data_IF_130752496645
#
_entry.id   IF_130752496645
#
_cell.length_a   1.000
_cell.length_b   1.000
_cell.length_c   1.000
_cell.angle_alpha   90.00
_cell.angle_beta   90.00
_cell.angle_gamma   90.00
#
_symmetry.space_group_name_H-M   'P 1'
#
loop_
_entity.id
_entity.type
_entity.pdbx_description
1 polymer ?
#
# COMPACT_ATOMS: atom_id res chain seq x y z
N UNK A 1 16.45 -8.13 9.14
CA UNK A 1 17.30 -8.86 7.59
C UNK A 1 16.59 -9.01 6.84
N UNK A 2 15.44 -9.49 6.96
CA UNK A 2 14.10 -10.61 6.46
C UNK A 2 13.58 -9.64 5.60
N UNK A 3 12.85 -8.50 6.07
CA UNK A 3 12.48 -7.14 5.70
C UNK A 3 12.92 -6.99 4.65
N UNK A 4 14.11 -6.44 4.57
CA UNK A 4 15.02 -5.81 4.00
C UNK A 4 15.06 -6.47 2.97
N UNK A 5 15.33 -7.53 2.92
CA UNK A 5 15.61 -8.76 1.93
C UNK A 5 14.38 -8.87 0.88
N UNK A 6 13.12 -9.11 1.63
CA UNK A 6 11.61 -8.73 1.33
C UNK A 6 11.80 -7.32 0.53
N UNK A 7 11.58 -6.45 0.96
CA UNK A 7 11.48 -5.26 0.17
C UNK A 7 12.60 -4.93 -1.39
N UNK A 8 13.34 -5.96 -1.37
CA UNK A 8 14.15 -5.62 -2.47
C UNK A 8 13.48 -6.48 -3.83
N UNK A 9 12.82 -7.70 -3.04
CA UNK A 9 12.48 -9.19 -3.80
C UNK A 9 10.66 -8.39 -4.77
N UNK A 10 10.53 -7.64 -3.47
CA UNK A 10 8.62 -7.36 -3.52
C UNK A 10 8.40 -5.85 -3.26
N UNK A 11 8.80 -5.34 -4.63
CA UNK A 11 9.26 -3.51 -4.22
C UNK A 11 7.15 -3.25 -4.19
N UNK A 12 7.37 -2.39 -3.04
CA UNK A 12 6.05 -1.94 -2.58
C UNK A 12 5.75 -0.82 -3.22
N UNK A 13 4.35 -0.10 -3.73
CA UNK A 13 3.89 0.69 -4.52
C UNK A 13 4.24 2.04 -3.95
N UNK A 14 4.98 2.85 -4.55
CA UNK A 14 5.61 4.15 -4.27
C UNK A 14 4.62 4.99 -3.29
N UNK A 15 3.28 4.85 -3.27
CA UNK A 15 2.55 5.77 -3.06
C UNK A 15 2.03 5.48 -1.27
N UNK A 16 2.37 3.91 -1.09
CA UNK A 16 2.20 3.31 0.36
C UNK A 16 3.16 4.34 1.04
N UNK A 17 2.12 4.44 2.44
CA UNK A 17 2.57 4.99 3.73
C UNK A 17 3.20 4.36 4.71
N UNK A 18 1.85 3.35 4.93
CA UNK A 18 1.92 2.44 5.88
C UNK A 18 3.05 1.68 6.09
N UNK A 19 3.80 1.10 7.38
CA UNK A 19 4.50 0.11 7.63
C UNK A 19 5.92 0.43 6.73
N UNK A 20 6.07 1.59 6.02
CA UNK A 20 7.38 1.96 5.54
C UNK A 20 8.10 3.36 6.03
N UNK A 21 9.50 3.09 6.12
CA UNK A 21 10.38 4.35 6.37
C UNK A 21 9.87 5.28 5.68
N UNK A 22 9.23 6.39 5.46
CA UNK A 22 8.80 7.38 4.76
C UNK A 22 8.30 8.52 5.98
N UNK A 23 7.38 9.36 5.47
CA UNK A 23 7.26 11.00 5.91
C UNK A 23 5.66 10.73 6.61
N UNK A 24 5.32 9.38 6.42
CA UNK A 24 4.12 8.41 6.94
C UNK A 24 2.64 9.03 6.00
N UNK A 25 0.94 9.27 6.64
CA UNK A 25 0.51 9.55 5.71
C UNK A 25 0.39 11.08 5.58
N UNK A 26 0.96 11.81 6.15
CA UNK A 26 0.47 13.25 6.05
C UNK A 26 1.05 13.48 4.47
N UNK A 27 1.69 13.23 4.01
CA UNK A 27 1.82 13.34 2.34
C UNK A 27 0.71 13.19 1.72
N UNK A 28 -0.25 11.80 2.08
CA UNK A 28 -1.44 11.51 1.27
C UNK A 28 -2.44 12.18 1.68
N UNK A 29 -2.60 13.08 2.80
CA UNK A 29 -3.69 13.53 3.38
C UNK A 29 -3.61 15.45 2.66
N UNK A 30 -1.94 15.80 2.74
CA UNK A 30 -1.68 16.99 1.76
C UNK A 30 -2.65 17.17 0.12
N UNK A 31 -1.75 15.72 -0.34
CA UNK A 31 -2.16 15.14 -1.48
C UNK A 31 -4.02 15.31 -1.70
N UNK A 32 -4.53 14.62 -0.80
CA UNK A 32 -6.09 14.78 -0.55
C UNK A 32 -6.34 16.25 -0.96
N UNK A 33 -6.23 16.91 -0.15
CA UNK A 33 -6.40 18.45 -0.01
C UNK A 33 -6.26 19.11 -0.89
N UNK A 34 -4.91 19.22 -1.58
CA UNK A 34 -4.80 19.64 -2.84
C UNK A 34 -5.95 19.38 -4.15
N UNK A 35 -6.43 18.01 -4.49
CA UNK A 35 -6.82 17.71 -5.16
C UNK A 35 -8.50 18.08 -4.94
N UNK A 36 -9.13 18.06 -3.40
CA UNK A 36 -10.39 18.70 -3.04
C UNK A 36 -9.95 20.35 -3.46
N UNK A 37 -9.34 21.02 -3.28
CA UNK A 37 -9.05 22.53 -3.22
C UNK A 37 -9.00 22.59 -4.81
N UNK A 38 -8.32 22.00 -5.76
CA UNK A 38 -8.35 22.24 -7.28
C UNK A 38 -9.62 21.76 -7.74
N UNK A 39 -10.39 20.92 -7.25
CA UNK A 39 -11.78 20.38 -7.68
C UNK A 39 -13.20 21.59 -7.66
N UNK A 40 -12.36 22.26 -6.32
CA UNK A 40 -13.43 23.47 -5.95
C UNK A 40 -12.77 24.53 -6.81
N UNK A 41 -12.17 24.74 -6.88
CA UNK A 41 -11.10 25.94 -7.52
C UNK A 41 -11.92 26.03 -9.47
N UNK A 42 -11.74 24.83 -9.64
CA UNK A 42 -12.10 24.41 -11.48
C UNK A 42 -13.48 24.20 -11.32
N UNK A 43 -14.37 24.69 -10.52
CA UNK A 43 -16.08 24.43 -10.46
C UNK A 43 -16.21 22.38 -10.71
N UNK A 44 -15.40 21.68 -10.81
CA UNK A 44 -15.34 19.95 -11.52
C UNK A 44 -16.04 18.86 -10.27
N UNK A 45 -17.02 18.02 -10.43
CA UNK A 45 -17.30 17.32 -9.76
C UNK A 45 -15.82 16.37 -9.28
N UNK A 46 -15.70 15.59 -8.02
CA UNK A 46 -14.79 15.05 -7.56
C UNK A 46 -15.45 13.92 -6.64
N UNK A 47 -15.68 12.75 -6.75
CA UNK A 47 -15.76 11.79 -5.80
C UNK A 47 -14.44 10.93 -5.18
N UNK A 48 -14.66 10.89 -4.10
CA UNK A 48 -13.07 10.15 -2.91
C UNK A 48 -14.19 9.08 -2.39
N UNK A 49 -13.18 7.77 -2.10
CA UNK A 49 -13.69 6.66 -1.97
C UNK A 49 -12.70 6.30 -0.77
N UNK A 50 -13.20 5.97 0.58
CA UNK A 50 -12.72 5.35 1.51
C UNK A 50 -13.03 4.22 1.74
N UNK A 51 -11.80 2.98 1.30
CA UNK A 51 -11.81 1.94 1.86
C UNK A 51 -11.50 1.05 3.05
N UNK A 52 -11.77 0.28 3.69
CA UNK A 52 -11.06 -0.25 4.87
C UNK A 52 -11.23 -1.88 4.89
N UNK A 53 -9.91 -2.68 5.04
CA UNK A 53 -10.22 -3.66 5.73
C UNK A 53 -10.47 -4.49 6.77
N UNK A 54 -11.32 -4.97 7.87
CA UNK A 54 -11.91 -5.66 8.70
C UNK A 54 -10.86 -6.30 9.25
N UNK A 55 -10.68 -6.36 10.69
CA UNK A 55 -9.49 -7.18 11.01
C UNK A 55 -8.00 -8.27 10.10
N UNK A 56 -7.63 -6.77 9.10
CA UNK A 56 -6.87 -7.10 8.07
C UNK A 56 -5.44 -8.39 8.52
N UNK A 57 -5.11 -8.08 9.36
CA UNK A 57 -4.09 -9.20 9.70
C UNK A 57 -4.69 -10.52 10.14
N UNK A 58 -5.52 -10.77 10.34
CA UNK A 58 -6.22 -12.05 11.13
C UNK A 58 -6.92 -12.78 9.85
N UNK A 59 -7.75 -11.41 8.84
CA UNK A 59 -8.54 -12.32 7.70
C UNK A 59 -7.82 -12.40 6.52
N UNK A 60 -6.19 -12.37 6.35
CA UNK A 60 -5.52 -12.93 5.43
C UNK A 60 -4.96 -13.80 5.42
N UNK A 61 -5.40 -15.11 4.43
CA UNK A 61 -5.20 -16.21 4.24
C UNK A 61 -3.79 -16.29 4.06
N UNK A 62 -3.15 -17.21 4.82
CA UNK A 62 -1.72 -17.46 4.55
C UNK A 62 -1.22 -17.66 3.24
N UNK A 63 -1.72 -18.97 2.48
CA UNK A 63 -1.54 -18.98 1.21
C UNK A 63 -2.27 -18.52 0.59
N UNK A 64 -2.76 -17.64 0.63
CA UNK A 64 -2.96 -16.61 -0.22
C UNK A 64 -1.48 -15.54 -0.24
N UNK A 65 -1.02 -15.14 0.73
CA UNK A 65 -0.25 -14.58 0.80
C UNK A 65 1.51 -14.85 0.14
N UNK A 66 1.38 -16.47 0.41
CA UNK A 66 2.76 -17.31 0.22
C UNK A 66 2.25 -17.02 -1.28
N UNK A 67 1.27 -17.23 -1.97
CA UNK A 67 0.79 -17.06 -3.76
C UNK A 67 1.19 -15.90 -4.13
N UNK A 68 1.25 -14.97 -3.62
CA UNK A 68 1.44 -13.48 -4.23
C UNK A 68 2.99 -13.21 -4.31
N UNK A 69 3.73 -13.81 -2.89
CA UNK A 69 4.94 -13.89 -2.92
C UNK A 69 5.82 -14.27 -3.96
N UNK A 70 5.29 -16.27 -4.48
CA UNK A 70 5.84 -16.53 -5.47
C UNK A 70 5.10 -15.92 -6.43
N UNK A 71 4.62 -14.95 -7.24
CA UNK A 71 4.23 -14.39 -8.28
C UNK A 71 5.18 -13.22 -8.61
N UNK A 72 5.26 -12.62 -6.90
CA UNK A 72 6.82 -11.70 -7.26
C UNK A 72 7.76 -12.17 -7.23
N UNK A 73 8.01 -13.24 -7.83
CA UNK A 73 9.20 -14.08 -8.11
C UNK A 73 10.22 -14.63 -6.86
N UNK A 74 9.60 -13.77 -5.81
CA UNK A 74 10.46 -14.72 -4.39
C UNK A 74 10.89 -16.27 -4.97
N UNK A 75 12.11 -16.58 -4.42
CA UNK A 75 11.99 -17.92 -4.10
C UNK A 75 11.53 -19.06 -3.29
N UNK A 76 11.24 -19.92 -3.61
CA UNK A 76 10.98 -21.16 -3.13
C UNK A 76 11.39 -21.45 -1.18
N UNK A 77 12.95 -21.83 -1.60
CA UNK A 77 13.74 -21.16 -0.49
C UNK A 77 13.33 -20.48 0.56
N UNK A 78 12.74 -19.56 0.01
CA UNK A 78 12.49 -18.48 1.48
C UNK A 78 11.04 -18.30 1.79
N UNK A 79 10.00 -19.05 0.69
CA UNK A 79 8.85 -18.71 0.74
C UNK A 79 8.49 -19.89 1.78
N UNK A 80 8.92 -20.92 2.02
CA UNK A 80 9.46 -22.18 2.46
C UNK A 80 10.05 -22.94 3.05
#
# INVERSE_FOLDING_TARGET
>A
ILTARLTKACPINPRQRGFIRSSGCAENLKLLQLIIRNAKKQHKPLGVVFVDLAKAFDSVNHAHILTVLKQKGLDDHIIG
#
